data_IF_475446367508
#
_entry.id   IF_475446367508
#
_cell.length_a   1.000
_cell.length_b   1.000
_cell.length_c   1.000
_cell.angle_alpha   90.00
_cell.angle_beta   90.00
_cell.angle_gamma   90.00
#
_symmetry.space_group_name_H-M   'P 1'
#
loop_
_entity.id
_entity.type
_entity.pdbx_description
1 polymer ?
#
# COMPACT_ATOMS: atom_id res chain seq x y z
N UNK A 1 -32.02 -4.02 26.88
CA UNK A 1 -31.65 -4.24 28.44
C UNK A 1 -30.33 -5.02 28.37
N UNK A 2 -29.42 -3.88 29.20
CA UNK A 2 -27.91 -3.59 29.16
C UNK A 2 -27.26 -5.30 28.44
N UNK A 3 -26.63 -4.91 27.38
CA UNK A 3 -25.28 -5.35 26.97
C UNK A 3 -24.11 -4.34 27.82
N UNK A 4 -23.49 -5.78 28.70
CA UNK A 4 -23.15 -5.14 29.87
C UNK A 4 -21.41 -4.94 29.02
N UNK A 5 -21.25 -3.54 29.38
CA UNK A 5 -19.86 -3.36 29.03
C UNK A 5 -19.10 -4.19 29.32
N UNK A 6 -18.33 -4.63 27.85
CA UNK A 6 -16.87 -5.11 28.26
C UNK A 6 -15.80 -4.59 28.81
N UNK A 7 -15.16 -4.76 29.80
CA UNK A 7 -14.39 -4.69 31.07
C UNK A 7 -13.64 -4.08 30.16
N UNK A 8 -12.84 -2.67 30.74
CA UNK A 8 -11.41 -2.29 30.67
C UNK A 8 -10.21 -3.24 30.29
N UNK A 9 -10.35 -4.76 30.71
CA UNK A 9 -8.98 -5.78 30.80
C UNK A 9 -7.97 -5.22 29.60
N UNK A 10 -6.76 -4.56 29.97
CA UNK A 10 -5.65 -4.75 28.85
C UNK A 10 -5.59 -6.30 29.02
N UNK A 11 -5.03 -6.51 27.49
CA UNK A 11 -4.73 -7.76 27.16
C UNK A 11 -3.71 -8.59 27.88
N UNK A 12 -3.25 -9.46 28.53
CA UNK A 12 -2.20 -10.00 29.18
C UNK A 12 -1.02 -9.86 28.34
N UNK A 13 0.43 -10.54 28.52
CA UNK A 13 1.17 -11.08 28.00
C UNK A 13 1.36 -12.15 28.31
N UNK A 14 1.17 -13.08 26.54
CA UNK A 14 1.47 -14.20 26.71
C UNK A 14 2.39 -14.90 26.32
N UNK A 15 3.24 -15.67 27.07
CA UNK A 15 3.49 -16.96 26.64
C UNK A 15 4.15 -17.72 24.72
N UNK A 16 5.23 -18.31 24.72
CA UNK A 16 4.48 -19.05 23.15
C UNK A 16 3.87 -19.85 23.12
N UNK A 17 3.91 -20.83 24.42
CA UNK A 17 2.75 -22.16 24.94
C UNK A 17 1.49 -21.42 24.89
N UNK A 18 1.57 -20.25 25.78
CA UNK A 18 0.25 -19.97 25.72
C UNK A 18 -0.46 -19.36 24.53
N UNK A 19 0.47 -18.81 23.63
CA UNK A 19 -0.17 -17.96 22.34
C UNK A 19 -0.50 -19.60 21.33
N UNK A 20 0.11 -20.51 21.46
CA UNK A 20 -0.23 -21.75 20.66
C UNK A 20 -1.69 -22.27 21.30
N UNK A 21 -1.60 -22.53 22.68
CA UNK A 21 -2.91 -22.95 23.54
C UNK A 21 -3.99 -22.10 22.96
N UNK A 22 -4.05 -19.86 22.87
CA UNK A 22 -4.51 -19.80 22.57
C UNK A 22 -5.59 -19.71 20.99
N UNK A 23 -4.27 -19.95 20.73
CA UNK A 23 -4.58 -20.18 18.54
C UNK A 23 -5.77 -21.29 18.64
N UNK A 24 -5.37 -23.00 19.22
CA UNK A 24 -6.16 -23.79 19.54
C UNK A 24 -7.55 -23.66 19.79
N UNK A 25 -7.48 -23.23 20.90
CA UNK A 25 -9.31 -22.91 21.83
C UNK A 25 -9.60 -21.66 20.94
N UNK A 26 -9.06 -21.18 19.56
CA UNK A 26 -10.21 -20.56 18.64
C UNK A 26 -10.46 -21.30 17.60
N UNK A 27 -10.00 -22.98 17.56
CA UNK A 27 -10.28 -23.93 16.27
C UNK A 27 -9.13 -23.73 15.45
N UNK A 28 -7.80 -23.12 15.40
CA UNK A 28 -7.00 -23.10 14.96
C UNK A 28 -5.99 -24.26 14.76
N UNK A 29 -5.64 -25.22 13.40
CA UNK A 29 -4.50 -26.24 13.79
C UNK A 29 -3.18 -26.01 13.30
N UNK A 30 -2.94 -27.35 13.80
CA UNK A 30 -1.27 -27.21 13.13
C UNK A 30 -0.85 -28.16 12.71
N UNK A 31 -1.50 -28.78 10.99
CA UNK A 31 -1.29 -29.65 10.67
C UNK A 31 -0.55 -29.62 9.40
N UNK A 32 -0.37 -27.87 9.03
CA UNK A 32 0.68 -27.71 8.22
C UNK A 32 1.59 -27.52 8.79
N UNK A 33 1.86 -26.60 10.26
CA UNK A 33 2.98 -26.68 10.51
C UNK A 33 2.94 -26.80 12.28
N UNK A 34 3.32 -28.09 12.73
CA UNK A 34 3.49 -28.51 13.85
C UNK A 34 3.61 -27.43 15.31
N UNK A 35 3.48 -27.57 16.49
CA UNK A 35 3.64 -26.67 17.36
C UNK A 35 4.86 -26.51 17.41
N UNK A 36 6.13 -27.96 17.21
CA UNK A 36 7.63 -27.35 17.27
C UNK A 36 8.09 -26.22 16.63
N UNK A 37 7.49 -26.64 15.65
CA UNK A 37 7.99 -25.78 14.38
C UNK A 37 7.08 -23.95 14.51
N UNK A 38 6.29 -23.95 15.06
CA UNK A 38 5.17 -23.19 15.43
C UNK A 38 5.94 -22.16 16.54
N UNK A 39 5.99 -22.85 17.73
CA UNK A 39 6.71 -22.29 18.76
C UNK A 39 8.32 -21.58 18.52
N UNK A 40 9.23 -22.59 17.50
CA UNK A 40 10.29 -21.41 16.89
C UNK A 40 10.27 -20.05 15.87
N UNK A 41 9.30 -20.35 15.20
CA UNK A 41 8.52 -19.22 14.40
C UNK A 41 8.40 -18.23 15.55
N UNK A 42 7.26 -18.24 16.40
CA UNK A 42 6.48 -17.53 17.07
C UNK A 42 7.84 -16.64 18.50
N UNK A 43 8.84 -17.43 18.33
CA UNK A 43 10.25 -17.21 19.46
C UNK A 43 11.15 -16.51 18.38
N UNK A 44 11.52 -17.02 17.00
CA UNK A 44 12.66 -16.39 16.43
C UNK A 44 12.57 -15.65 15.31
N UNK A 45 11.83 -15.54 14.64
CA UNK A 45 11.42 -15.53 13.37
C UNK A 45 10.26 -14.50 12.97
N UNK A 46 9.14 -14.15 13.92
CA UNK A 46 8.26 -13.46 13.56
C UNK A 46 7.43 -13.63 15.33
N UNK A 47 6.28 -12.82 15.12
CA UNK A 47 4.99 -12.62 16.52
C UNK A 47 4.39 -12.72 16.57
N UNK A 48 3.47 -12.97 17.41
CA UNK A 48 1.86 -13.38 17.32
C UNK A 48 0.96 -12.29 16.80
N UNK A 49 1.33 -11.10 17.54
CA UNK A 49 0.30 -10.03 16.28
C UNK A 49 0.08 -10.27 14.99
N UNK A 50 1.24 -10.63 14.17
CA UNK A 50 1.68 -9.76 13.50
C UNK A 50 1.18 -11.05 12.33
N UNK A 51 1.54 -12.67 12.90
CA UNK A 51 0.72 -13.68 11.94
C UNK A 51 -0.80 -13.73 12.35
N UNK A 52 -1.17 -13.53 13.52
CA UNK A 52 -2.50 -13.53 13.89
C UNK A 52 -3.56 -12.37 13.47
N UNK A 53 -2.54 -11.62 12.67
CA UNK A 53 -3.22 -10.49 12.05
C UNK A 53 -3.99 -10.90 10.24
N UNK A 54 -3.63 -12.55 9.90
CA UNK A 54 -4.07 -12.94 8.87
C UNK A 54 -5.49 -13.43 8.90
N UNK A 55 -6.04 -14.29 10.40
CA UNK A 55 -6.70 -14.87 10.98
C UNK A 55 -8.39 -14.20 10.40
N UNK A 56 -8.22 -13.24 9.85
CA UNK A 56 -9.54 -12.24 9.47
C UNK A 56 -10.05 -13.00 7.97
N UNK A 57 -8.92 -13.34 7.26
CA UNK A 57 -9.19 -13.55 6.30
C UNK A 57 -10.14 -15.29 6.45
N UNK A 58 -10.33 -15.52 7.36
CA UNK A 58 -10.75 -17.56 7.38
C UNK A 58 -11.89 -16.84 8.06
N UNK A 59 -12.99 -17.59 7.76
CA UNK A 59 -14.92 -17.59 8.24
C UNK A 59 -14.41 -18.08 9.80
N UNK A 60 -15.16 -17.62 10.39
CA UNK A 60 -15.84 -18.32 11.96
C UNK A 60 -17.41 -19.02 11.73
N UNK A 61 -17.12 -20.44 12.54
CA UNK A 61 -18.17 -20.70 12.88
C UNK A 61 -19.36 -20.32 13.81
N UNK A 62 -20.40 -20.22 13.10
CA UNK A 62 -21.96 -19.90 13.52
C UNK A 62 -22.87 -21.02 13.96
N UNK A 63 -23.31 -21.00 15.49
CA UNK A 63 -23.83 -21.74 16.39
C UNK A 63 -23.33 -23.12 16.76
N UNK A 64 -23.90 -23.85 17.19
CA UNK A 64 -23.60 -25.13 17.93
C UNK A 64 -22.48 -25.40 18.65
N UNK A 65 -21.61 -26.39 19.20
CA UNK A 65 -20.67 -26.74 19.87
C UNK A 65 -19.61 -25.70 19.68
N UNK A 66 -19.24 -25.31 18.33
CA UNK A 66 -17.64 -24.67 18.39
C UNK A 66 -17.96 -23.12 17.60
N UNK A 67 -18.94 -22.53 18.32
CA UNK A 67 -19.26 -20.98 17.88
C UNK A 67 -18.42 -20.32 17.62
N UNK A 68 -18.02 -19.73 17.18
CA UNK A 68 -17.21 -18.09 17.44
C UNK A 68 -15.35 -18.72 16.90
N UNK A 69 -15.09 -20.60 16.57
CA UNK A 69 -13.94 -20.85 16.05
C UNK A 69 -13.69 -20.71 14.94
N UNK A 70 -12.70 -20.24 14.01
CA UNK A 70 -12.07 -19.77 12.98
C UNK A 70 -12.25 -21.54 12.12
N UNK A 71 -13.16 -21.53 10.70
CA UNK A 71 -12.90 -22.50 9.91
C UNK A 71 -12.00 -23.14 9.52
N UNK A 72 -11.30 -23.91 9.45
CA UNK A 72 -10.35 -24.00 7.98
C UNK A 72 -9.25 -23.32 7.95
N UNK A 73 -8.74 -23.23 9.83
CA UNK A 73 -7.59 -22.38 9.58
C UNK A 73 -6.66 -22.89 9.74
N UNK A 74 -5.38 -22.93 9.80
CA UNK A 74 -4.25 -23.50 10.28
C UNK A 74 -3.20 -22.47 10.52
N UNK A 75 -2.32 -22.89 11.43
CA UNK A 75 -0.73 -22.57 11.65
C UNK A 75 -0.07 -22.02 10.36
N UNK A 76 0.14 -23.01 9.83
CA UNK A 76 0.85 -22.76 8.69
C UNK A 76 0.59 -21.92 7.74
N UNK A 77 -0.89 -21.40 7.45
CA UNK A 77 -1.54 -20.86 6.24
C UNK A 77 -1.00 -19.03 7.02
N UNK A 78 -0.95 -18.99 8.35
CA UNK A 78 -0.74 -17.48 8.80
C UNK A 78 0.18 -17.37 8.15
N UNK A 79 1.42 -18.32 8.71
CA UNK A 79 3.03 -18.31 8.25
C UNK A 79 3.19 -18.09 7.00
N UNK A 80 2.50 -19.10 5.78
CA UNK A 80 2.52 -18.16 4.26
C UNK A 80 1.52 -17.64 3.91
N UNK A 81 0.36 -16.89 4.12
CA UNK A 81 -0.05 -15.79 4.39
C UNK A 81 1.52 -14.73 4.20
N UNK A 82 1.91 -14.77 5.65
CA UNK A 82 2.81 -13.54 6.29
C UNK A 82 3.97 -13.09 5.49
N UNK A 83 4.00 -14.62 4.89
CA UNK A 83 5.54 -14.41 3.54
C UNK A 83 5.07 -14.14 2.45
N UNK A 84 3.54 -14.41 2.31
CA UNK A 84 2.92 -14.01 0.65
C UNK A 84 3.09 -12.52 0.40
N UNK A 85 2.73 -11.82 1.50
CA UNK A 85 2.48 -10.52 2.25
C UNK A 85 3.94 -9.62 1.95
N UNK A 86 4.95 -10.67 2.39
CA UNK A 86 6.48 -10.01 2.59
C UNK A 86 7.01 -9.46 0.92
N UNK A 87 6.62 -10.80 -0.02
CA UNK A 87 6.90 -10.70 -1.36
C UNK A 87 5.90 -9.78 -1.99
N UNK A 88 4.79 -9.60 -1.24
CA UNK A 88 4.05 -8.56 -2.12
C UNK A 88 4.14 -6.97 -2.02
N UNK A 89 4.81 -6.65 -0.70
CA UNK A 89 5.70 -5.56 -0.23
C UNK A 89 6.89 -5.55 -0.78
N UNK A 90 7.74 -6.58 -1.38
CA UNK A 90 8.87 -6.37 -2.09
C UNK A 90 8.67 -6.05 -3.47
N UNK A 91 7.57 -6.60 -3.91
CA UNK A 91 7.29 -6.54 -5.55
C UNK A 91 6.60 -4.97 -5.47
N UNK A 92 5.60 -4.40 -4.56
CA UNK A 92 4.86 -3.02 -4.52
C UNK A 92 6.04 -1.94 -4.85
N UNK A 93 6.71 -1.76 -3.47
CA UNK A 93 7.65 -0.90 -3.24
C UNK A 93 8.50 0.13 -4.21
N UNK A 94 9.24 -1.34 -4.67
CA UNK A 94 10.12 -0.30 -5.68
C UNK A 94 9.08 0.28 -7.05
N UNK A 95 8.12 -0.07 -7.09
CA UNK A 95 7.13 0.52 -7.93
C UNK A 95 5.99 1.87 -7.79
N UNK A 96 6.22 1.74 -6.47
CA UNK A 96 5.72 3.56 -5.71
C UNK A 96 7.09 4.09 -6.01
N UNK A 97 8.07 3.99 -5.61
CA UNK A 97 9.29 4.64 -5.96
C UNK A 97 9.34 5.33 -7.50
N UNK A 98 9.52 3.91 -8.44
CA UNK A 98 9.28 4.28 -9.78
C UNK A 98 8.06 5.30 -10.25
N UNK A 99 7.01 5.35 -9.59
CA UNK A 99 5.82 6.40 -9.79
C UNK A 99 5.95 7.63 -9.05
N UNK A 100 6.98 7.70 -8.24
CA UNK A 100 7.29 9.22 -7.13
C UNK A 100 8.66 10.02 -8.36
N UNK A 101 9.46 8.96 -8.60
CA UNK A 101 10.89 9.74 -9.68
C UNK A 101 9.91 9.89 -10.86
N UNK A 102 9.15 9.22 -11.53
CA UNK A 102 8.79 9.46 -13.13
C UNK A 102 7.79 11.04 -12.66
N UNK A 103 6.76 11.36 -11.64
CA UNK A 103 6.24 12.11 -11.43
C UNK A 103 7.14 13.24 -10.87
N UNK A 104 7.66 13.26 -10.33
CA UNK A 104 8.57 14.30 -9.99
C UNK A 104 9.64 14.62 -11.20
N UNK A 105 10.29 13.82 -11.86
CA UNK A 105 10.65 14.30 -13.41
C UNK A 105 9.92 14.97 -14.49
N UNK A 106 8.21 14.38 -14.55
CA UNK A 106 7.54 14.91 -15.43
C UNK A 106 7.30 16.58 -14.55
N UNK A 107 7.00 16.46 -13.44
CA UNK A 107 6.88 18.11 -12.68
C UNK A 107 7.98 18.82 -13.20
N UNK A 108 9.41 18.62 -13.17
CA UNK A 108 10.74 19.35 -13.25
C UNK A 108 10.52 19.45 -14.70
N UNK A 109 10.31 18.96 -15.87
CA UNK A 109 10.15 19.01 -17.28
C UNK A 109 9.27 19.98 -17.03
N UNK A 110 8.05 20.20 -16.67
CA UNK A 110 6.67 20.50 -16.87
C UNK A 110 7.13 22.73 -16.43
N UNK A 111 8.05 22.97 -15.46
CA UNK A 111 8.82 23.72 -14.88
C UNK A 111 9.48 24.80 -15.55
N UNK A 112 10.48 23.41 -16.82
CA UNK A 112 11.59 23.93 -17.11
C UNK A 112 10.86 24.36 -18.52
N UNK A 113 9.62 23.26 -19.13
CA UNK A 113 9.29 24.15 -20.35
C UNK A 113 8.34 25.32 -20.24
N UNK A 114 7.98 25.52 -18.84
CA UNK A 114 7.05 26.64 -18.77
C UNK A 114 7.83 28.22 -18.99
N UNK A 115 7.65 29.13 -20.25
CA UNK A 115 8.08 30.08 -19.58
C UNK A 115 8.21 31.51 -18.93
N UNK A 116 6.86 31.07 -18.48
CA UNK A 116 6.61 31.79 -17.39
C UNK A 116 7.04 31.46 -15.83
N UNK A 117 7.70 30.57 -15.74
CA UNK A 117 8.52 29.96 -14.76
C UNK A 117 9.76 30.14 -14.14
N UNK A 118 10.55 30.46 -12.72
CA UNK A 118 11.98 30.71 -13.20
C UNK A 118 12.28 29.44 -12.26
N UNK A 119 11.70 28.32 -11.81
CA UNK A 119 11.43 27.47 -10.71
C UNK A 119 11.88 27.40 -9.50
N UNK A 120 11.79 28.70 -8.66
CA UNK A 120 11.63 29.67 -7.37
C UNK A 120 10.05 30.28 -6.95
N UNK A 121 9.51 30.83 -7.63
CA UNK A 121 8.47 31.62 -7.78
C UNK A 121 7.41 30.61 -7.61
N UNK A 122 7.30 29.42 -8.26
CA UNK A 122 6.40 28.32 -7.86
C UNK A 122 6.26 28.23 -6.42
N UNK A 123 7.36 27.50 -5.86
CA UNK A 123 7.89 26.73 -4.87
C UNK A 123 7.30 27.92 -3.44
N UNK A 124 7.40 29.33 -3.78
CA UNK A 124 7.47 30.35 -2.65
C UNK A 124 5.73 30.90 -2.73
N UNK A 125 5.14 30.47 -4.05
CA UNK A 125 3.96 30.94 -4.58
C UNK A 125 2.83 29.60 -3.53
N UNK A 126 3.68 28.08 -3.62
CA UNK A 126 3.28 27.40 -2.84
C UNK A 126 3.14 27.11 -1.42
N UNK A 127 4.18 27.85 -0.47
CA UNK A 127 4.37 27.86 0.52
C UNK A 127 3.88 29.13 1.39
N UNK A 128 3.36 30.02 0.71
CA UNK A 128 2.36 31.17 0.76
C UNK A 128 0.90 30.77 0.74
N UNK A 129 0.91 29.35 -0.94
CA UNK A 129 -0.70 29.31 -0.30
C UNK A 129 -1.34 27.98 1.05
N UNK A 130 0.41 27.70 1.55
CA UNK A 130 -0.52 26.37 3.04
C UNK A 130 -0.67 27.44 4.14
N UNK A 131 -1.96 26.87 4.90
CA UNK A 131 -2.23 27.54 5.77
C UNK A 131 -0.79 27.12 6.87
N UNK A 132 -0.90 27.60 8.03
CA UNK A 132 0.14 27.86 9.15
C UNK A 132 0.71 26.72 9.56
N UNK A 133 -0.58 25.79 9.27
CA UNK A 133 -0.19 24.27 10.42
C UNK A 133 0.44 23.52 9.40
N UNK A 134 0.03 23.47 7.99
CA UNK A 134 0.59 23.20 6.59
C UNK A 134 2.35 23.65 6.26
N UNK A 135 2.42 24.50 6.80
CA UNK A 135 3.62 25.23 6.67
C UNK A 135 4.60 24.96 7.35
N UNK A 136 4.33 25.04 8.88
CA UNK A 136 5.23 24.47 9.69
C UNK A 136 5.28 23.21 9.69
N UNK A 137 4.55 22.17 9.54
CA UNK A 137 4.67 20.95 9.02
C UNK A 137 5.84 20.40 7.86
N UNK A 138 5.93 21.48 6.76
CA UNK A 138 6.81 21.54 5.84
C UNK A 138 7.68 22.00 6.24
N UNK A 139 7.73 23.01 7.55
CA UNK A 139 9.74 23.12 7.44
C UNK A 139 9.85 22.35 8.88
N UNK A 140 9.22 21.09 9.62
CA UNK A 140 9.39 20.75 10.31
C UNK A 140 9.84 19.28 9.68
N UNK A 141 9.39 19.06 8.70
CA UNK A 141 9.66 17.96 7.91
C UNK A 141 11.05 18.18 7.14
N UNK A 142 11.88 19.51 6.58
CA UNK A 142 12.74 19.55 6.01
C UNK A 142 14.04 19.65 7.51
N UNK A 143 13.24 20.70 8.28
CA UNK A 143 14.61 20.64 9.57
C UNK A 143 15.06 19.50 10.13
N UNK A 144 14.11 18.45 9.98
CA UNK A 144 14.75 17.26 10.41
C UNK A 144 15.75 16.49 9.65
N UNK A 145 15.73 16.96 8.78
CA UNK A 145 16.74 16.71 7.51
C UNK A 145 18.24 16.80 8.11
N UNK A 146 18.53 18.14 8.54
CA UNK A 146 19.79 18.76 8.48
C UNK A 146 21.04 18.15 9.23
N UNK A 147 20.54 17.24 9.86
CA UNK A 147 21.99 16.24 10.70
C UNK A 147 21.37 15.07 9.73
N UNK A 148 21.00 14.41 8.79
CA UNK A 148 20.82 13.51 8.12
C UNK A 148 22.48 13.53 6.95
N UNK A 149 22.62 12.47 6.67
CA UNK A 149 24.20 11.89 6.24
C UNK A 149 24.16 12.35 4.67
N UNK A 150 22.68 12.21 4.01
CA UNK A 150 23.00 12.49 2.91
C UNK A 150 21.95 13.81 2.25
N UNK A 151 21.18 14.60 3.23
CA UNK A 151 20.27 15.67 2.62
C UNK A 151 20.65 16.67 3.58
N UNK A 152 21.49 16.39 4.88
CA UNK A 152 21.93 18.27 5.44
C UNK A 152 22.49 18.61 4.36
N UNK A 153 23.24 18.27 3.53
CA UNK A 153 24.11 19.56 2.88
C UNK A 153 23.09 19.50 1.71
N UNK A 154 21.92 19.67 0.98
CA UNK A 154 20.64 20.33 0.80
C UNK A 154 20.34 21.13 1.22
N UNK A 155 19.63 20.61 2.82
CA UNK A 155 19.30 21.68 3.48
C UNK A 155 20.41 22.90 4.46
N UNK A 156 21.37 22.30 4.84
CA UNK A 156 22.51 23.80 4.57
C UNK A 156 21.99 25.06 3.36
N UNK A 157 22.63 23.86 2.16
CA UNK A 157 22.79 25.08 1.04
C UNK A 157 21.52 25.47 0.71
N UNK A 158 20.70 25.13 0.49
CA UNK A 158 19.00 25.78 0.55
C UNK A 158 18.27 26.19 1.62
N UNK A 159 18.07 27.28 2.32
CA UNK A 159 16.96 27.23 2.74
C UNK A 159 15.87 27.68 2.06
N UNK A 160 14.45 27.11 3.18
CA UNK A 160 13.48 26.93 2.63
C UNK A 160 12.59 28.22 2.13
N UNK A 161 13.09 29.15 2.45
CA UNK A 161 12.36 30.35 1.20
C UNK A 161 12.68 30.86 0.56
N UNK A 162 14.22 30.38 0.15
CA UNK A 162 15.10 30.30 -1.20
C UNK A 162 15.16 29.34 -2.25
N UNK A 163 15.05 28.35 -1.44
CA UNK A 163 14.67 26.76 -1.70
C UNK A 163 13.82 27.09 -3.56
N UNK A 164 14.70 26.48 -4.69
CA UNK A 164 14.35 26.28 -5.97
C UNK A 164 12.89 24.94 -5.97
N UNK A 165 12.44 24.74 -6.44
CA UNK A 165 11.53 23.80 -6.56
C UNK A 165 11.84 22.37 -6.58
N UNK A 166 12.97 22.26 -7.27
CA UNK A 166 13.60 20.49 -7.47
C UNK A 166 14.18 20.68 -6.26
N UNK A 167 15.05 21.06 -5.57
CA UNK A 167 15.84 20.97 -4.52
C UNK A 167 14.60 20.44 -3.14
N UNK A 168 13.08 21.36 -3.64
CA UNK A 168 12.05 20.56 -2.52
C UNK A 168 11.87 19.35 -3.02
N UNK A 169 11.82 18.93 -4.26
CA UNK A 169 11.39 17.98 -4.64
C UNK A 169 12.62 16.79 -4.29
N UNK A 170 13.42 16.79 -4.11
CA UNK A 170 14.36 15.82 -3.32
C UNK A 170 14.09 16.27 -1.80
N UNK A 171 14.09 16.89 -1.39
CA UNK A 171 13.57 17.05 0.21
C UNK A 171 12.69 16.42 0.49
N UNK A 172 11.38 16.51 -0.01
CA UNK A 172 10.15 16.40 0.67
C UNK A 172 9.87 15.26 0.59
N UNK A 173 8.89 14.38 1.21
CA UNK A 173 8.31 13.22 1.16
C UNK A 173 7.31 13.06 0.41
N UNK A 174 6.75 11.78 0.16
CA UNK A 174 5.82 11.34 -1.09
C UNK A 174 4.81 12.51 -0.77
N UNK A 175 4.02 12.52 0.24
CA UNK A 175 2.81 13.05 0.81
C UNK A 175 3.16 14.76 0.66
N UNK A 176 4.33 14.80 0.67
CA UNK A 176 4.97 16.62 0.21
C UNK A 176 4.74 16.88 -0.85
N UNK A 177 5.47 16.40 -1.86
CA UNK A 177 5.50 15.96 -3.09
C UNK A 177 3.82 16.13 -3.54
N UNK A 178 3.36 15.31 -3.29
CA UNK A 178 2.09 15.20 -4.00
C UNK A 178 0.86 16.33 -3.93
N UNK A 179 1.72 17.04 -2.48
CA UNK A 179 0.70 18.28 -2.23
C UNK A 179 1.25 19.49 -3.23
N UNK A 180 2.50 19.55 -3.74
CA UNK A 180 3.10 20.34 -3.94
C UNK A 180 2.79 20.39 -5.70
N UNK A 181 2.36 19.14 -6.14
CA UNK A 181 2.36 18.72 -7.83
C UNK A 181 0.75 18.80 -7.58
N UNK A 182 -0.57 19.00 -6.88
CA UNK A 182 -1.96 19.51 -6.92
C UNK A 182 -1.61 21.00 -6.95
N UNK A 183 -1.09 21.97 -6.07
CA UNK A 183 -1.11 23.00 -6.28
C UNK A 183 -0.31 24.19 -7.66
N UNK A 184 0.76 22.69 -8.03
CA UNK A 184 1.21 23.41 -9.69
C UNK A 184 -0.04 22.85 -10.66
N UNK A 185 -0.55 21.67 -10.14
CA UNK A 185 -1.97 21.44 -11.24
C UNK A 185 -3.10 22.47 -11.31
N UNK A 186 -3.03 23.24 -9.99
CA UNK A 186 -4.33 23.89 -10.20
C UNK A 186 -3.93 25.19 -10.19
N UNK A 187 -2.36 26.07 -10.16
CA UNK A 187 -2.37 27.22 -10.56
C UNK A 187 -1.79 27.26 -12.07
N UNK A 188 -1.64 26.14 -12.94
CA UNK A 188 -1.58 25.75 -14.61
C UNK A 188 -3.00 25.32 -15.12
N UNK A 189 -3.83 25.36 -13.90
CA UNK A 189 -5.44 24.73 -14.90
C UNK A 189 -5.30 23.24 -15.25
N UNK A 190 -4.35 22.72 -15.06
CA UNK A 190 -4.21 21.80 -16.06
C UNK A 190 -4.37 20.89 -15.06
N UNK A 191 -5.63 20.14 -15.64
CA UNK A 191 -6.42 18.78 -15.65
C UNK A 191 -6.35 17.46 -15.03
N UNK A 192 -5.37 17.08 -15.80
CA UNK A 192 -4.59 15.80 -16.28
C UNK A 192 -3.89 15.91 -15.13
N UNK A 193 -2.69 16.86 -14.44
CA UNK A 193 -2.47 16.61 -13.72
C UNK A 193 -2.88 16.80 -12.10
N UNK A 194 -4.28 17.51 -12.35
CA UNK A 194 -5.60 17.51 -11.00
C UNK A 194 -5.46 15.89 -11.04
N UNK A 195 -6.14 14.96 -12.10
CA UNK A 195 -6.24 13.74 -12.22
C UNK A 195 -5.24 12.55 -11.59
N UNK A 196 -3.97 12.87 -12.05
CA UNK A 196 -2.62 12.30 -11.47
C UNK A 196 -2.37 12.82 -10.32
N UNK A 197 -2.70 13.36 -9.59
CA UNK A 197 -2.74 13.71 -8.13
C UNK A 197 -3.35 12.65 -7.17
N UNK A 198 -4.86 12.17 -7.90
CA UNK A 198 -5.23 11.54 -7.13
C UNK A 198 -4.47 9.62 -7.46
N UNK A 199 -3.93 9.28 -8.26
CA UNK A 199 -3.02 8.68 -8.21
C UNK A 199 -2.07 8.60 -7.75
N UNK A 200 -1.01 9.76 -7.84
CA UNK A 200 0.27 9.66 -6.70
C UNK A 200 -0.22 9.81 -5.11
N UNK A 201 -1.45 9.66 -4.61
CA UNK A 201 -1.98 9.95 -3.24
C UNK A 201 -2.26 8.12 -3.07
N UNK A 202 -2.83 7.81 -3.54
CA UNK A 202 -2.80 6.18 -3.86
C UNK A 202 -1.64 5.77 -3.69
N UNK A 203 -0.69 6.03 -4.55
CA UNK A 203 0.91 5.32 -4.21
C UNK A 203 1.68 5.86 -3.47
N UNK A 204 1.58 6.53 -2.43
CA UNK A 204 1.56 7.29 -1.31
C UNK A 204 2.10 6.23 0.05
N UNK A 205 0.01 6.09 -0.52
CA UNK A 205 -0.59 5.08 0.52
C UNK A 205 -0.03 3.64 1.20
N UNK A 206 0.07 3.07 -0.11
CA UNK A 206 0.74 2.12 -0.44
C UNK A 206 1.82 1.93 -0.19
N UNK A 207 2.78 3.03 -0.65
CA UNK A 207 4.44 3.27 -0.36
C UNK A 207 4.73 2.88 1.49
N UNK A 208 3.98 3.38 2.12
CA UNK A 208 4.12 3.76 3.33
C UNK A 208 3.48 2.06 3.58
N UNK A 209 2.59 1.79 3.35
CA UNK A 209 2.31 0.28 3.72
C UNK A 209 2.98 -0.68 4.14
N UNK A 210 4.13 -0.89 2.24
CA UNK A 210 4.86 -1.21 2.20
C UNK A 210 5.78 -1.15 2.79
N UNK A 211 6.98 0.07 2.99
CA UNK A 211 7.79 0.73 3.58
C UNK A 211 8.27 0.22 5.48
N UNK A 212 6.70 0.57 5.83
CA UNK A 212 6.55 0.25 7.24
C UNK A 212 5.99 -1.38 7.59
N UNK A 213 6.15 -2.15 6.74
CA UNK A 213 5.66 -3.20 6.78
C UNK A 213 4.41 -3.58 7.51
N UNK A 214 3.15 -3.09 7.28
CA UNK A 214 1.97 -3.23 7.30
C UNK A 214 1.64 -4.24 6.62
N UNK A 215 0.28 -4.81 7.28
CA UNK A 215 0.18 -6.36 6.51
C UNK A 215 -0.91 -5.93 5.48
N UNK A 216 -0.45 -6.02 4.22
CA UNK A 216 -1.48 -5.44 3.15
C UNK A 216 -2.60 -7.17 2.83
N UNK A 217 -2.09 -8.06 3.20
CA UNK A 217 -3.24 -8.79 2.74
C UNK A 217 -3.93 -9.58 3.85
N UNK A 218 -3.78 -8.93 4.80
CA UNK A 218 -5.23 -9.30 5.86
C UNK A 218 -6.38 -8.70 5.49
N UNK A 219 -6.73 -7.27 4.69
CA UNK A 219 -7.51 -6.42 4.53
C UNK A 219 -8.33 -7.12 3.37
N UNK A 220 -7.65 -8.11 2.36
CA UNK A 220 -8.41 -8.48 1.36
C UNK A 220 -10.05 -9.17 1.35
N UNK A 221 -10.46 -9.42 2.69
CA UNK A 221 -11.79 -9.81 3.18
C UNK A 221 -12.92 -8.80 3.64
N UNK A 222 -11.64 -7.48 3.47
CA UNK A 222 -12.83 -6.10 3.97
C UNK A 222 -13.17 -5.29 3.34
N UNK A 223 -14.31 -5.44 3.08
CA UNK A 223 -15.04 -4.14 2.12
C UNK A 223 -15.40 -2.95 2.80
N UNK A 224 -14.99 -1.87 2.11
CA UNK A 224 -15.74 -0.77 2.67
C UNK A 224 -17.17 -0.35 2.81
N UNK A 225 -18.01 0.05 3.69
CA UNK A 225 -19.43 0.61 3.57
C UNK A 225 -19.28 1.71 2.51
N UNK A 226 -18.47 2.29 2.43
CA UNK A 226 -18.26 4.10 1.76
C UNK A 226 -17.73 3.45 0.40
N UNK A 227 -18.22 3.84 -0.90
CA UNK A 227 -17.68 3.91 -2.24
C UNK A 227 -16.63 4.53 -2.33
N UNK A 228 -15.84 3.91 -2.28
CA UNK A 228 -14.61 4.64 -2.73
C UNK A 228 -14.63 5.23 -4.38
N UNK A 229 -14.23 6.09 -4.44
CA UNK A 229 -14.31 7.43 -5.93
C UNK A 229 -12.63 6.78 -6.27
N UNK A 230 -12.46 6.31 -7.62
CA UNK A 230 -11.16 6.10 -8.22
C UNK A 230 -11.42 6.72 -9.59
N UNK A 231 -10.37 7.42 -10.39
CA UNK A 231 -10.37 8.06 -11.50
C UNK A 231 -11.34 7.24 -12.46
N UNK A 232 -11.95 8.30 -13.66
CA UNK A 232 -12.72 7.86 -14.65
C UNK A 232 -11.50 6.76 -15.35
N UNK A 233 -10.39 7.24 -15.41
CA UNK A 233 -9.24 7.00 -16.55
C UNK A 233 -9.00 5.57 -15.94
N UNK A 234 -8.98 5.29 -14.77
CA UNK A 234 -8.77 3.70 -13.83
C UNK A 234 -9.80 2.67 -14.47
N UNK A 235 -11.13 3.74 -14.33
CA UNK A 235 -12.83 2.52 -15.02
C UNK A 235 -12.15 2.16 -16.45
N UNK A 236 -11.83 3.24 -17.22
CA UNK A 236 -12.06 2.51 -18.54
C UNK A 236 -10.74 1.66 -19.09
N UNK A 237 -9.32 1.92 -18.19
CA UNK A 237 -8.60 1.25 -18.58
C UNK A 237 -8.90 0.02 -18.34
N UNK A 238 -9.43 -0.55 -17.10
CA UNK A 238 -9.43 -1.88 -16.71
C UNK A 238 -11.03 -2.42 -17.39
N UNK A 239 -11.98 -1.85 -18.01
CA UNK A 239 -12.80 -1.93 -19.16
C UNK A 239 -12.05 -2.68 -20.29
N UNK A 240 -11.00 -1.68 -21.03
CA UNK A 240 -10.52 -2.16 -22.03
C UNK A 240 -9.39 -2.99 -21.80
N UNK A 241 -9.08 -3.51 -20.32
CA UNK A 241 -8.25 -4.94 -19.94
C UNK A 241 -9.13 -6.00 -19.55
N UNK A 242 -10.66 -5.64 -20.36
CA UNK A 242 -11.58 -6.69 -20.15
C UNK A 242 -12.03 -6.79 -18.83
N UNK A 243 -12.23 -6.35 -18.07
CA UNK A 243 -12.33 -6.44 -16.72
C UNK A 243 -13.88 -5.74 -16.48
N UNK A 244 -15.03 -6.63 -15.96
CA UNK A 244 -16.36 -6.57 -16.40
C UNK A 244 -16.83 -5.36 -15.49
N UNK A 245 -18.14 -4.45 -15.49
CA UNK A 245 -18.34 -3.74 -14.75
C UNK A 245 -18.81 -4.37 -13.16
N UNK A 246 -19.30 -5.36 -13.51
CA UNK A 246 -19.82 -6.57 -12.39
C UNK A 246 -18.53 -6.48 -11.16
N UNK A 247 -17.88 -6.96 -11.79
CA UNK A 247 -16.23 -7.41 -11.21
C UNK A 247 -15.41 -6.58 -10.36
N UNK A 248 -15.75 -5.35 -11.43
CA UNK A 248 -15.01 -3.63 -11.04
C UNK A 248 -15.86 -3.14 -9.80
N UNK A 249 -16.87 -3.05 -9.81
CA UNK A 249 -17.56 -2.84 -8.59
C UNK A 249 -17.42 -3.43 -7.08
N UNK A 250 -17.42 -5.45 -7.16
CA UNK A 250 -16.78 -5.50 -6.36
C UNK A 250 -15.87 -5.55 -5.53
N UNK A 251 -14.46 -5.36 -6.36
CA UNK A 251 -13.09 -5.58 -5.92
C UNK A 251 -12.62 -4.10 -5.81
N UNK A 252 -12.95 -3.24 -6.56
CA UNK A 252 -12.73 -1.57 -5.80
C UNK A 252 -13.13 -1.41 -4.96
N UNK A 253 -14.37 -1.67 -4.00
CA UNK A 253 -14.60 -1.91 -2.57
C UNK A 253 -13.64 -1.49 -1.81
N UNK A 254 -12.75 -2.69 -1.97
CA UNK A 254 -11.86 -3.06 -1.15
C UNK A 254 -10.34 -1.91 -1.19
N UNK A 255 -10.30 -1.14 0.15
CA UNK A 255 -9.58 -0.04 -0.05
C UNK A 255 -8.08 -0.71 -0.89
N UNK A 256 -7.40 -1.57 -0.52
CA UNK A 256 -6.49 -2.44 -1.08
C UNK A 256 -6.19 -2.80 -2.36
N UNK A 257 -6.97 -3.25 -3.03
CA UNK A 257 -7.52 -3.89 -3.73
C UNK A 257 -7.35 -2.59 -4.63
N UNK A 258 -8.21 -1.42 -4.17
CA UNK A 258 -7.86 -0.41 -5.13
C UNK A 258 -6.63 0.45 -5.13
N UNK A 259 -6.44 0.47 -4.32
CA UNK A 259 -4.85 1.00 -3.90
C UNK A 259 -3.63 0.87 -4.46
N UNK A 260 -4.05 -1.07 -4.43
CA UNK A 260 -2.93 -1.87 -5.33
C UNK A 260 -3.15 -1.49 -7.12
N UNK A 261 -4.25 -1.36 -7.90
CA UNK A 261 -5.10 -0.95 -9.25
C UNK A 261 -4.57 -0.19 -9.27
N UNK A 262 -4.73 0.96 -8.36
CA UNK A 262 -4.59 2.71 -8.87
C UNK A 262 -2.75 2.53 -9.07
N UNK A 263 -2.05 1.78 -7.90
CA UNK A 263 -0.37 1.79 -8.35
C UNK A 263 -0.48 0.99 -9.81
N UNK A 264 -0.67 0.50 -10.06
CA UNK A 264 -0.43 -0.48 -11.84
C UNK A 264 -0.53 0.30 -12.51
N UNK A 265 -1.95 1.33 -12.55
CA UNK A 265 -2.53 1.88 -13.52
C UNK A 265 -1.05 3.08 -14.04
N UNK A 266 -0.85 3.46 -12.27
CA UNK A 266 -0.10 4.80 -12.44
C UNK A 266 1.42 4.40 -12.77
N UNK A 267 1.91 3.38 -12.85
CA UNK A 267 3.36 2.75 -13.52
C UNK A 267 2.71 2.78 -14.54
N UNK A 268 1.89 2.36 -15.16
CA UNK A 268 1.64 2.16 -17.05
C UNK A 268 1.83 3.34 -17.61
N UNK A 269 0.96 4.26 -16.35
CA UNK A 269 0.77 5.84 -17.14
C UNK A 269 2.25 7.05 -17.02
N UNK A 270 3.08 6.33 -15.79
CA UNK A 270 4.41 7.83 -15.61
C UNK A 270 5.85 6.84 -15.84
N UNK A 271 5.52 5.99 -15.42
CA UNK A 271 7.13 4.89 -15.88
C UNK A 271 7.26 4.51 -17.29
N UNK A 272 8.75 4.38 -17.23
CA UNK A 272 8.96 3.97 -18.89
C UNK A 272 8.87 2.25 -19.31
N UNK A 273 8.87 2.13 -20.29
CA UNK A 273 8.76 0.44 -20.64
C UNK A 273 9.69 0.14 -20.25
N UNK A 274 11.00 0.73 -20.69
CA UNK A 274 12.12 -0.55 -19.60
C UNK A 274 11.61 -0.83 -18.44
N UNK A 275 11.47 0.59 -17.45
CA UNK A 275 11.17 -0.11 -15.79
C UNK A 275 9.45 -0.72 -15.54
N UNK A 276 9.01 -0.75 -16.51
CA UNK A 276 7.82 -1.80 -16.60
C UNK A 276 7.95 -3.26 -16.61
N UNK A 277 9.15 -3.24 -18.01
CA UNK A 277 9.79 -4.48 -17.70
C UNK A 277 10.06 -5.59 -16.47
N UNK A 278 10.83 -4.69 -15.80
CA UNK A 278 11.41 -4.73 -14.78
C UNK A 278 10.38 -5.24 -13.84
N UNK A 279 9.30 -4.42 -13.40
CA UNK A 279 7.98 -4.45 -12.91
C UNK A 279 8.05 -5.32 -13.15
N UNK A 280 7.58 -6.16 -14.55
CA UNK A 280 6.88 -7.17 -14.97
C UNK A 280 7.53 -8.30 -13.96
N UNK A 281 8.85 -8.79 -14.16
CA UNK A 281 9.78 -9.45 -13.63
C UNK A 281 9.57 -9.96 -12.29
N UNK A 282 9.26 -8.80 -11.44
CA UNK A 282 9.03 -8.63 -9.95
C UNK A 282 7.93 -9.41 -9.54
N UNK A 283 6.90 -9.18 -10.69
CA UNK A 283 5.50 -9.44 -10.79
C UNK A 283 5.51 -10.94 -10.81
N UNK A 284 6.11 -11.69 -11.91
CA UNK A 284 6.20 -12.80 -12.13
C UNK A 284 6.91 -13.72 -10.65
N UNK A 285 8.09 -13.03 -10.36
CA UNK A 285 8.62 -14.06 -8.86
C UNK A 285 7.69 -13.89 -7.97
N UNK A 286 6.63 -12.89 -7.35
CA UNK A 286 5.62 -12.55 -6.69
C UNK A 286 4.37 -13.39 -7.11
N UNK A 287 4.16 -13.96 -8.43
CA UNK A 287 3.29 -14.44 -8.53
C UNK A 287 3.62 -15.79 -8.25
N UNK A 288 4.94 -16.60 -8.40
CA UNK A 288 5.54 -17.79 -8.28
C UNK A 288 5.18 -17.89 -7.14
N UNK A 289 5.46 -17.42 -6.09
CA UNK A 289 5.92 -17.59 -4.59
C UNK A 289 3.87 -17.36 -4.46
N UNK A 290 3.29 -16.59 -4.55
CA UNK A 290 1.77 -16.66 -4.01
C UNK A 290 1.31 -18.31 -4.37
N UNK A 291 1.38 -18.73 -5.83
CA UNK A 291 1.30 -20.16 -6.08
C UNK A 291 1.52 -21.07 -5.50
N UNK A 292 2.68 -21.19 -5.35
CA UNK A 292 3.16 -22.43 -4.23
C UNK A 292 2.99 -23.17 -3.15
N UNK A 293 1.95 -22.68 -2.21
CA UNK A 293 0.83 -23.24 -1.63
C UNK A 293 -0.40 -22.76 -1.98
N UNK A 294 -0.80 -22.64 -2.81
CA UNK A 294 -2.18 -22.48 -3.63
C UNK A 294 -3.27 -23.45 -3.13
N UNK A 295 -2.89 -24.37 -3.18
CA UNK A 295 -3.79 -25.43 -2.91
C UNK A 295 -4.10 -25.76 -1.26
N UNK A 296 -3.51 -25.24 -0.40
CA UNK A 296 -4.15 -24.86 1.02
C UNK A 296 -5.14 -23.82 1.22
N UNK A 297 -5.59 -23.30 -0.18
CA UNK A 297 -6.44 -22.22 0.05
C UNK A 297 -7.62 -22.75 -1.15
N UNK A 298 -7.92 -23.73 -1.42
CA UNK A 298 -9.30 -24.08 -2.63
C UNK A 298 -10.29 -23.76 -1.72
N UNK A 299 -10.32 -23.74 -0.39
CA UNK A 299 -11.60 -23.42 0.18
C UNK A 299 -11.89 -21.50 0.42
N UNK A 300 -11.48 -20.87 0.21
CA UNK A 300 -10.83 -19.74 0.14
C UNK A 300 -11.02 -18.57 -0.63
N UNK A 301 -12.58 -18.36 -1.39
CA UNK A 301 -12.88 -17.22 -2.09
C UNK A 301 -12.39 -16.22 -2.17
N UNK A 302 -12.31 -15.23 -0.74
CA UNK A 302 -11.72 -14.64 -0.68
C UNK A 302 -10.35 -14.20 -1.06
N UNK A 303 -9.55 -14.80 -0.86
CA UNK A 303 -7.91 -14.78 -1.07
C UNK A 303 -8.12 -14.80 -2.60
N UNK A 304 -8.42 -16.36 -3.20
CA UNK A 304 -8.19 -16.15 -4.36
C UNK A 304 -8.58 -15.36 -5.37
N UNK A 305 -10.16 -15.04 -5.20
CA UNK A 305 -10.26 -13.47 -6.07
C UNK A 305 -9.95 -12.29 -5.85
N UNK A 306 -9.53 -12.50 -4.93
CA UNK A 306 -8.55 -10.96 -4.77
C UNK A 306 -7.35 -11.25 -5.62
N UNK A 307 -6.78 -12.33 -5.58
CA UNK A 307 -5.46 -12.78 -6.14
C UNK A 307 -5.46 -12.93 -7.61
N UNK A 308 -7.06 -13.35 -8.00
CA UNK A 308 -6.89 -13.33 -9.78
C UNK A 308 -7.09 -12.00 -10.01
N UNK A 309 -7.89 -11.00 -9.57
CA UNK A 309 -7.96 -9.94 -9.39
C UNK A 309 -6.66 -8.65 -10.12
N UNK A 310 -6.19 -8.96 -9.20
CA UNK A 310 -4.63 -8.34 -8.69
C UNK A 310 -3.77 -8.75 -9.65
N UNK A 311 -3.83 -10.50 -9.75
CA UNK A 311 -2.61 -10.62 -11.28
C UNK A 311 -3.41 -9.99 -12.48
N UNK A 312 -4.66 -10.03 -12.69
CA UNK A 312 -5.31 -9.94 -14.19
C UNK A 312 -4.98 -8.34 -14.30
N UNK A 313 -5.14 -7.36 -13.46
CA UNK A 313 -4.69 -6.21 -13.53
C UNK A 313 -3.17 -5.96 -13.71
N UNK A 314 -2.28 -6.79 -13.05
CA UNK A 314 -0.68 -6.18 -13.28
C UNK A 314 -0.27 -7.37 -14.76
N UNK A 315 -0.81 -8.15 -15.27
CA UNK A 315 -0.64 -8.95 -16.07
C UNK A 315 -1.27 -7.93 -17.27
N UNK A 316 -2.24 -7.57 -17.67
CA UNK A 316 -2.67 -6.47 -18.30
C UNK A 316 -1.53 -5.25 -18.92
N UNK A 317 -1.46 -4.80 -17.66
CA UNK A 317 -1.05 -3.16 -17.40
C UNK A 317 0.71 -3.03 -17.33
N UNK A 318 1.34 -4.03 -16.95
CA UNK A 318 2.82 -4.60 -17.07
C UNK A 318 3.57 -5.51 -18.26
N UNK A 319 2.43 -5.85 -18.54
CA UNK A 319 2.62 -7.14 -19.80
C UNK A 319 3.37 -6.74 -20.92
N UNK A 320 2.92 -5.80 -20.91
CA UNK A 320 2.71 -4.99 -22.57
C UNK A 320 4.42 -4.60 -22.78
N UNK A 321 4.77 -6.26 -23.49
CA UNK A 321 5.74 -6.15 -24.58
C UNK A 321 5.30 -5.48 -26.00
#
# INVERSE_FOLDING_TARGET
>A
MNEIAEDNKRKPKLTVEEQIEHLKSKGVTFELCDEGEASRILSEQDHYFRLAAYRVLFPKRVGGKHDGEYAGLDFGQLVDLAGIDQELRRFLLPLTLDVENAAKTKLVEKITDNRNEDGYSVLADYLTHLNHAERNRREGEISRLENDAYLGPLVERYPLDEMPAWVFLELSSFGAFASFYLFCANRWGDTEMRDDHYLLRRANSLRNAAAHSSAVINGLGISSATSTRYPASVAKALGDAGVSKRLRRSKMRNPRVLQTTVLAYACNRFVTRERQARAYDGFLAFRQRAEENSDWYRGNTTIISAYDFLSKVFQAWLSQR
#
